data_IF_809398048078
#
_entry.id   IF_809398048078
#
_cell.length_a   1.000
_cell.length_b   1.000
_cell.length_c   1.000
_cell.angle_alpha   90.00
_cell.angle_beta   90.00
_cell.angle_gamma   90.00
#
_symmetry.space_group_name_H-M   'P 1'
#
loop_
_entity.id
_entity.type
_entity.pdbx_description
1 polymer ?
#
# COMPACT_ATOMS: atom_id res chain seq x y z
N UNK A 1 -14.34 6.96 -0.59
CA UNK A 1 -13.60 6.91 -1.64
C UNK A 1 -12.67 7.94 -2.42
N UNK A 2 -13.35 8.78 -2.53
CA UNK A 2 -12.66 10.09 -3.28
C UNK A 2 -11.95 10.68 -2.32
N UNK A 3 -12.07 10.66 -1.15
CA UNK A 3 -11.47 11.61 -0.01
C UNK A 3 -9.48 10.49 -0.15
N UNK A 4 -10.01 9.28 -0.51
CA UNK A 4 -8.68 8.12 -0.39
C UNK A 4 -8.23 8.49 -1.70
N UNK A 5 -8.42 8.71 -3.31
CA UNK A 5 -8.04 8.84 -4.23
C UNK A 5 -7.57 10.34 -4.05
N UNK A 6 -8.27 11.48 -3.67
CA UNK A 6 -7.12 12.61 -3.30
C UNK A 6 -5.77 12.05 -2.61
N UNK A 7 -5.96 11.46 -1.49
CA UNK A 7 -5.20 11.62 -0.53
C UNK A 7 -3.97 10.70 -1.26
N UNK A 8 -3.87 9.81 -2.14
CA UNK A 8 -3.13 8.73 -2.93
C UNK A 8 -2.67 9.75 -4.60
N UNK A 9 -3.58 10.95 -4.38
CA UNK A 9 -2.93 11.59 -5.61
C UNK A 9 -2.17 12.83 -4.75
N UNK A 10 -2.03 13.09 -3.71
CA UNK A 10 -1.24 13.90 -3.11
C UNK A 10 0.21 13.53 -2.23
N UNK A 11 -0.23 12.26 -2.54
CA UNK A 11 1.25 11.72 -1.95
C UNK A 11 2.05 11.25 -3.50
N UNK A 12 1.36 10.47 -3.72
CA UNK A 12 2.20 10.27 -5.49
C UNK A 12 2.63 11.81 -5.84
N UNK A 13 2.08 12.75 -5.61
CA UNK A 13 2.81 14.44 -5.75
C UNK A 13 4.13 14.55 -4.96
N UNK A 14 3.80 14.23 -3.70
CA UNK A 14 4.78 14.70 -2.81
C UNK A 14 5.43 13.62 -2.90
N UNK A 15 5.71 12.56 -3.71
CA UNK A 15 6.80 11.82 -3.73
C UNK A 15 7.39 12.05 -4.83
N UNK A 16 7.08 12.95 -6.14
CA UNK A 16 7.75 13.28 -6.93
C UNK A 16 9.02 14.24 -6.51
N UNK A 17 8.55 14.95 -5.08
CA UNK A 17 9.85 15.66 -4.88
C UNK A 17 9.86 15.37 -3.95
N UNK A 18 10.20 14.40 -3.58
CA UNK A 18 10.77 13.72 -2.49
C UNK A 18 12.06 12.62 -3.11
N UNK A 19 11.34 12.29 -4.59
CA UNK A 19 12.48 11.45 -5.05
C UNK A 19 12.76 12.31 -7.04
N UNK A 20 13.61 13.22 -6.50
CA UNK A 20 13.74 14.07 -7.36
C UNK A 20 14.68 13.31 -8.81
N UNK A 21 15.38 12.08 -8.47
CA UNK A 21 15.70 11.59 -9.84
C UNK A 21 14.69 10.41 -10.11
N UNK A 22 13.06 10.34 -9.85
CA UNK A 22 11.92 9.81 -9.65
C UNK A 22 12.05 8.08 -9.94
N UNK A 23 13.32 7.63 -8.76
CA UNK A 23 12.97 6.05 -8.68
C UNK A 23 12.77 6.20 -6.78
N UNK A 24 11.77 5.83 -6.08
CA UNK A 24 12.13 5.69 -4.74
C UNK A 24 13.29 4.21 -4.40
N UNK A 25 14.38 4.54 -4.16
CA UNK A 25 15.52 3.73 -4.44
C UNK A 25 15.52 3.24 -2.50
N UNK A 26 15.11 2.48 -2.75
CA UNK A 26 15.15 1.24 -1.12
C UNK A 26 16.52 1.00 -1.21
N UNK A 27 17.50 1.80 -0.55
CA UNK A 27 18.65 1.61 -0.42
C UNK A 27 19.00 0.48 0.91
N UNK A 28 19.54 -1.02 0.03
CA UNK A 28 20.42 -1.83 1.17
C UNK A 28 19.49 -2.27 2.70
N UNK A 29 17.93 -2.37 2.49
CA UNK A 29 17.76 -3.33 3.61
C UNK A 29 16.86 -2.21 4.82
N UNK A 30 17.00 -0.77 4.65
CA UNK A 30 16.15 -0.06 5.15
C UNK A 30 15.47 0.37 4.44
N UNK A 31 14.08 -0.18 5.38
CA UNK A 31 12.98 0.97 5.08
C UNK A 31 12.73 1.93 6.29
N UNK A 32 12.63 3.34 5.87
CA UNK A 32 12.93 4.41 6.23
C UNK A 32 11.45 4.15 6.93
N UNK A 33 10.86 4.87 7.66
CA UNK A 33 9.81 5.50 8.15
C UNK A 33 8.47 5.62 7.16
N UNK A 34 8.55 6.23 5.96
CA UNK A 34 8.11 6.33 5.09
C UNK A 34 7.76 5.40 4.26
N UNK A 35 8.94 4.28 3.92
CA UNK A 35 8.87 3.10 3.79
C UNK A 35 7.68 1.77 4.07
N UNK A 36 7.61 2.05 5.98
CA UNK A 36 7.14 1.62 6.97
C UNK A 36 5.86 2.01 6.85
N UNK A 37 4.97 3.10 6.89
CA UNK A 37 3.78 3.68 6.39
C UNK A 37 3.48 3.12 5.11
N UNK A 38 3.97 3.07 4.43
CA UNK A 38 3.41 2.63 2.79
C UNK A 38 2.91 1.26 2.95
N UNK A 39 4.21 0.10 3.49
CA UNK A 39 3.87 -1.09 3.30
C UNK A 39 2.66 -1.57 4.21
N UNK A 40 2.38 -0.71 5.58
CA UNK A 40 1.34 -1.29 6.64
C UNK A 40 -0.24 -0.83 6.12
N UNK A 41 -0.14 0.56 5.33
CA UNK A 41 -0.96 1.10 4.62
C UNK A 41 -1.51 0.41 3.09
N UNK A 42 -0.96 0.31 2.10
CA UNK A 42 -1.19 -0.39 1.39
C UNK A 42 -0.23 -1.53 -0.21
N UNK A 43 0.38 -2.12 1.47
CA UNK A 43 1.31 -3.89 1.47
C UNK A 43 -0.09 -4.69 0.66
N UNK A 44 -1.15 -4.63 1.77
CA UNK A 44 -1.93 -5.48 1.34
C UNK A 44 -3.29 -5.22 0.15
N UNK A 45 -2.31 -4.08 -0.90
CA UNK A 45 -3.61 -3.50 -1.90
C UNK A 45 -4.25 -4.48 -2.88
N UNK A 46 -3.76 -5.73 -3.37
CA UNK A 46 -4.10 -6.45 -3.78
C UNK A 46 -5.51 -7.42 -3.48
N UNK A 47 -5.03 -7.39 -1.87
CA UNK A 47 -6.55 -8.16 -1.10
C UNK A 47 -7.49 -7.19 -0.87
N UNK A 48 -6.98 -5.79 -0.92
CA UNK A 48 -8.38 -5.06 -0.97
C UNK A 48 -9.19 -4.65 -1.80
N UNK A 49 -8.39 -4.79 -3.15
CA UNK A 49 -8.94 -4.23 -4.16
C UNK A 49 -9.69 -5.34 -4.52
N UNK A 50 -9.47 -6.80 -4.48
CA UNK A 50 -10.28 -7.92 -4.54
C UNK A 50 -11.50 -7.68 -3.68
N UNK A 51 -11.52 -7.36 -2.54
CA UNK A 51 -12.62 -7.87 -1.80
C UNK A 51 -13.67 -6.26 -2.03
N UNK A 52 -13.18 -5.33 -2.40
CA UNK A 52 -13.64 -4.23 -2.95
C UNK A 52 -14.54 -4.09 -4.04
N UNK A 53 -13.61 -4.61 -4.87
CA UNK A 53 -13.89 -4.47 -6.51
C UNK A 53 -13.47 -3.42 -7.27
N UNK A 54 -12.82 -2.56 -6.63
CA UNK A 54 -12.17 -1.28 -7.11
C UNK A 54 -11.02 -1.07 -7.39
N UNK A 55 -9.99 -0.81 -8.08
CA UNK A 55 -8.83 -0.09 -8.49
C UNK A 55 -8.25 0.68 -7.13
N UNK A 56 -7.32 0.81 -6.48
CA UNK A 56 -6.96 1.38 -5.50
C UNK A 56 -5.62 2.05 -5.53
N UNK A 57 -4.75 1.33 -6.57
CA UNK A 57 -3.63 1.64 -7.10
C UNK A 57 -3.50 1.29 -8.56
N UNK A 58 -3.53 2.65 -8.97
CA UNK A 58 -3.77 2.57 -10.86
C UNK A 58 -2.09 2.83 -11.44
N UNK A 59 -2.10 2.02 -12.19
CA UNK A 59 -0.39 2.61 -12.72
C UNK A 59 -0.36 3.71 -13.29
N UNK A 60 -1.51 4.41 -14.32
CA UNK A 60 -1.54 5.86 -14.67
C UNK A 60 -1.21 6.30 -13.57
N UNK A 61 -2.02 6.74 -13.01
CA UNK A 61 -2.17 7.47 -11.95
C UNK A 61 -1.18 7.56 -10.89
N UNK A 62 -0.88 6.79 -10.04
CA UNK A 62 -0.32 6.74 -9.17
C UNK A 62 1.56 5.31 -9.45
N UNK A 63 2.24 6.04 -10.50
CA UNK A 63 3.67 4.68 -10.42
C UNK A 63 4.74 5.29 -9.81
N UNK A 64 4.42 5.55 -9.05
CA UNK A 64 5.55 5.90 -7.75
C UNK A 64 5.00 5.23 -6.70
N UNK A 65 4.37 5.62 -6.32
CA UNK A 65 3.41 4.61 -5.22
C UNK A 65 3.59 3.00 -5.33
N UNK A 66 2.70 2.87 -6.34
CA UNK A 66 3.05 1.04 -6.77
C UNK A 66 4.25 0.80 -7.44
N UNK A 67 5.04 1.72 -7.69
CA UNK A 67 6.46 1.16 -7.43
C UNK A 67 7.53 0.54 -5.95
N UNK A 68 6.81 1.96 -5.32
CA UNK A 68 7.53 1.92 -4.21
C UNK A 68 6.78 0.70 -3.27
N UNK A 69 5.77 0.66 -3.30
CA UNK A 69 4.62 -0.57 -2.33
C UNK A 69 5.12 -2.10 -3.27
N UNK A 70 5.34 -1.97 -4.51
CA UNK A 70 5.80 -3.53 -5.03
C UNK A 70 7.28 -3.59 -4.91
N UNK A 71 8.29 -2.44 -4.38
CA UNK A 71 9.49 -3.18 -4.17
C UNK A 71 9.62 -3.77 -2.46
N UNK A 72 8.50 -3.10 -2.04
CA UNK A 72 8.78 -3.06 -0.56
C UNK A 72 7.97 -4.25 -0.32
N UNK A 73 6.88 -4.64 -0.55
CA UNK A 73 6.49 -6.19 -0.83
C UNK A 73 7.23 -7.41 -1.09
N UNK A 74 8.48 -6.56 -2.34
CA UNK A 74 8.94 -7.39 -2.29
C UNK A 74 10.30 -8.25 -1.15
N UNK A 75 11.09 -7.40 -0.45
CA UNK A 75 11.09 -7.39 1.08
C UNK A 75 11.20 -8.87 1.42
N UNK A 76 12.19 -9.32 1.90
CA UNK A 76 12.04 -10.82 3.13
C UNK A 76 11.59 -10.77 4.28
N UNK A 77 11.73 -8.99 5.00
CA UNK A 77 11.39 -9.30 6.34
C UNK A 77 9.63 -8.42 6.25
N UNK A 78 9.12 -8.17 4.99
CA UNK A 78 7.61 -8.14 4.31
C UNK A 78 6.77 -9.29 4.12
N UNK A 79 7.76 -10.25 3.15
CA UNK A 79 7.37 -11.07 3.31
C UNK A 79 6.93 -12.31 4.32
N UNK A 80 7.78 -11.97 5.00
CA UNK A 80 7.71 -12.70 6.41
C UNK A 80 6.81 -12.43 7.12
N UNK A 81 6.65 -11.07 7.33
CA UNK A 81 5.81 -10.51 8.49
C UNK A 81 4.09 -10.33 7.50
N UNK A 82 4.05 -10.57 6.68
CA UNK A 82 2.59 -10.42 5.99
C UNK A 82 2.05 -11.58 5.63
N UNK A 83 0.81 -11.96 5.85
CA UNK A 83 -0.13 -12.85 5.56
C UNK A 83 -0.54 -13.29 4.73
N UNK A 84 -0.62 -14.91 3.79
CA UNK A 84 -0.53 -14.90 2.72
C UNK A 84 -1.79 -14.23 2.46
N UNK A 85 -2.05 -14.08 0.57
CA UNK A 85 -3.10 -12.87 -0.04
C UNK A 85 -4.41 -13.43 0.31
N UNK A 86 -4.94 -15.10 0.11
CA UNK A 86 -6.08 -15.41 0.62
C UNK A 86 -6.56 -15.42 2.31
N UNK A 87 -5.58 -14.95 3.18
CA UNK A 87 -5.67 -15.12 4.57
C UNK A 87 -6.27 -13.43 5.04
N UNK A 88 -5.30 -12.48 3.82
CA UNK A 88 -6.07 -10.87 4.06
C UNK A 88 -7.26 -11.27 3.21
N UNK A 89 -7.20 -11.29 2.21
CA UNK A 89 -9.06 -11.30 1.81
C UNK A 89 -9.99 -11.47 2.39
N UNK A 90 -9.23 -13.02 3.23
CA UNK A 90 -10.49 -13.20 4.27
C UNK A 90 -11.30 -12.80 5.06
N UNK A 91 -9.36 -11.97 6.28
CA UNK A 91 -9.69 -11.23 7.05
C UNK A 91 -10.79 -9.76 6.53
N UNK A 92 -10.29 -9.24 5.02
CA UNK A 92 -10.73 -7.95 4.46
C UNK A 92 -12.34 -8.80 4.57
N UNK A 93 -13.04 -9.47 3.96
CA UNK A 93 -13.93 -10.17 3.69
C UNK A 93 -14.74 -10.04 5.05
N UNK A 94 -14.30 -10.66 6.12
CA UNK A 94 -14.93 -10.59 7.75
C UNK A 94 -14.91 -9.06 7.92
N UNK A 95 -14.09 -8.16 7.73
CA UNK A 95 -14.19 -7.43 8.41
C UNK A 95 -15.88 -6.11 7.69
N UNK A 96 -15.67 -6.44 6.24
CA UNK A 96 -16.45 -5.82 5.51
C UNK A 96 -18.21 -6.60 5.68
N UNK A 97 -18.21 -7.46 6.13
CA UNK A 97 -19.79 -7.96 6.59
C UNK A 97 -19.96 -8.18 7.63
N UNK A 98 -19.16 -7.71 8.82
CA UNK A 98 -19.61 -7.71 10.19
C UNK A 98 -19.11 -5.90 10.13
N UNK A 99 -18.74 -4.76 9.46
CA UNK A 99 -18.95 -3.49 10.01
C UNK A 99 -17.77 -3.37 11.00
N UNK A 100 -16.99 -3.95 11.50
CA UNK A 100 -16.16 -4.07 12.30
C UNK A 100 -15.33 -2.57 11.88
N UNK A 101 -15.03 -1.34 12.57
CA UNK A 101 -14.38 -0.43 12.64
C UNK A 101 -13.13 -0.55 13.18
N UNK A 102 -11.87 -0.89 12.23
CA UNK A 102 -10.52 -0.57 12.08
C UNK A 102 -10.58 0.35 13.53
N UNK A 103 -10.36 0.40 14.69
CA UNK A 103 -9.66 1.50 15.26
C UNK A 103 -8.66 1.45 15.13
N UNK A 104 -7.74 2.47 14.40
CA UNK A 104 -6.08 2.69 14.73
C UNK A 104 -5.90 3.71 16.24
N UNK A 105 -5.16 3.04 16.85
CA UNK A 105 -5.06 3.62 18.36
C UNK A 105 -3.83 4.42 18.11
#
# INVERSE_FOLDING_TARGET
MEEVMEKLKLLEEGMKEFFSDGSPSINHGNVGLLGVLMVTALGPYRAQEEVLGLTILDPERNPLVLSLVTALNELPVVKEATPAHEKLVSLLQFIRENNIKLVAN
#
